data_IF_138880398892
#
_entry.id   IF_138880398892
#
_cell.length_a   1.000
_cell.length_b   1.000
_cell.length_c   1.000
_cell.angle_alpha   90.00
_cell.angle_beta   90.00
_cell.angle_gamma   90.00
#
_symmetry.space_group_name_H-M   'P 1'
#
loop_
_entity.id
_entity.type
_entity.pdbx_description
1 polymer ?
#
# COMPACT_ATOMS: atom_id res chain seq x y z
N UNK A 1 -7.45 -18.57 -14.80
CA UNK A 1 -7.60 -18.24 -12.90
C UNK A 1 -7.82 -16.81 -12.56
N UNK A 2 -8.84 -17.20 -12.22
CA UNK A 2 -9.49 -15.90 -11.69
C UNK A 2 -9.02 -15.57 -10.15
N UNK A 3 -7.84 -15.10 -9.90
CA UNK A 3 -7.36 -14.41 -8.91
C UNK A 3 -8.10 -13.41 -8.24
N UNK A 4 -8.42 -13.50 -6.78
CA UNK A 4 -9.15 -11.93 -6.19
C UNK A 4 -7.97 -11.42 -5.37
N UNK A 5 -7.68 -10.84 -5.51
CA UNK A 5 -6.66 -9.85 -4.59
C UNK A 5 -7.64 -8.87 -4.05
N UNK A 6 -8.01 -9.02 -2.47
CA UNK A 6 -8.85 -8.08 -1.68
C UNK A 6 -7.86 -7.51 -0.58
N UNK A 7 -7.69 -5.75 -0.89
CA UNK A 7 -6.88 -4.94 0.16
C UNK A 7 -7.54 -4.20 1.00
N UNK A 8 -6.99 -4.87 2.23
CA UNK A 8 -7.64 -4.31 3.42
C UNK A 8 -6.96 -3.14 4.15
N UNK A 9 -7.97 -2.35 4.91
CA UNK A 9 -6.63 -0.90 5.23
C UNK A 9 -7.30 -0.85 6.46
N UNK A 10 -6.32 -0.97 7.57
CA UNK A 10 -6.16 -0.76 9.18
C UNK A 10 -5.87 0.89 8.88
N UNK A 11 -6.68 1.52 9.27
CA UNK A 11 -6.36 3.28 10.01
C UNK A 11 -6.42 2.99 11.23
N UNK A 12 -4.80 2.70 12.51
CA UNK A 12 -4.13 3.27 13.15
C UNK A 12 -4.65 4.40 14.07
N UNK A 13 -5.18 5.01 14.57
CA UNK A 13 -5.11 6.47 15.31
C UNK A 13 -4.19 6.42 16.39
N UNK A 14 -2.60 6.69 16.68
CA UNK A 14 -2.05 6.99 18.45
C UNK A 14 -2.47 8.72 18.77
N UNK A 15 -3.16 9.01 19.44
CA UNK A 15 -3.78 10.06 19.63
C UNK A 15 -2.80 10.25 21.48
N UNK A 16 -1.77 11.29 21.37
CA UNK A 16 -1.55 11.54 22.62
C UNK A 16 -2.43 12.68 22.75
N UNK A 17 -2.68 12.61 24.09
CA UNK A 17 -3.24 13.54 25.28
C UNK A 17 -2.51 14.74 25.78
N UNK A 18 -2.56 16.00 25.34
CA UNK A 18 -2.48 17.15 26.01
C UNK A 18 -3.18 18.22 26.31
N UNK A 19 -2.80 18.18 27.94
CA UNK A 19 -3.90 18.86 28.36
C UNK A 19 -3.71 20.88 27.58
N UNK A 20 -4.94 21.03 27.13
CA UNK A 20 -5.07 22.13 26.85
C UNK A 20 -6.22 22.13 25.64
N UNK A 21 -7.29 22.76 25.50
CA UNK A 21 -8.59 22.08 24.80
C UNK A 21 -8.22 21.85 23.39
N UNK A 22 -8.01 20.25 22.92
CA UNK A 22 -7.75 19.79 21.89
C UNK A 22 -8.66 20.01 20.84
N UNK A 23 -8.64 20.63 19.79
CA UNK A 23 -9.36 20.69 18.44
C UNK A 23 -9.03 19.30 18.32
N UNK A 24 -9.92 17.71 18.43
CA UNK A 24 -8.97 16.40 17.95
C UNK A 24 -8.66 16.88 16.49
N UNK A 25 -7.46 15.54 16.35
CA UNK A 25 -6.88 15.83 15.44
C UNK A 25 -7.77 15.49 14.39
N UNK A 26 -7.58 16.28 12.99
CA UNK A 26 -8.41 15.03 11.98
C UNK A 26 -7.48 14.08 11.29
N UNK A 27 -8.33 13.44 10.90
CA UNK A 27 -7.69 12.08 10.32
C UNK A 27 -7.35 12.09 8.83
N UNK A 28 -6.46 11.49 8.79
CA UNK A 28 -5.92 11.13 7.50
C UNK A 28 -6.52 10.64 6.31
N UNK A 29 -6.58 11.72 5.15
CA UNK A 29 -7.13 11.19 3.98
C UNK A 29 -6.42 10.51 3.05
N UNK A 30 -7.00 9.46 2.53
CA UNK A 30 -6.31 8.42 1.84
C UNK A 30 -7.45 8.63 0.50
N UNK A 31 -6.70 8.45 -0.28
CA UNK A 31 -7.16 8.90 -1.79
C UNK A 31 -7.10 8.56 -3.47
N UNK A 32 -7.57 7.69 -4.22
CA UNK A 32 -6.62 7.12 -5.81
C UNK A 32 -6.70 8.23 -6.10
N UNK A 33 -5.66 8.10 -7.42
CA UNK A 33 -5.05 8.63 -8.63
C UNK A 33 -6.18 9.83 -8.79
N UNK A 34 -7.32 9.53 -9.49
CA UNK A 34 -8.32 10.05 -9.77
C UNK A 34 -8.99 11.35 -8.72
N UNK A 35 -8.60 10.72 -7.32
CA UNK A 35 -9.18 11.54 -6.07
C UNK A 35 -10.18 10.84 -5.52
N UNK A 36 -10.81 9.76 -5.46
CA UNK A 36 -11.67 9.14 -4.88
C UNK A 36 -10.78 8.67 -3.60
N UNK A 37 -12.15 9.01 -2.79
CA UNK A 37 -11.83 8.65 -1.10
C UNK A 37 -11.23 6.87 -0.84
N UNK A 38 -10.79 6.46 -0.65
CA UNK A 38 -10.61 4.97 -0.10
C UNK A 38 -10.66 5.14 1.36
N UNK A 39 -11.95 4.35 1.45
CA UNK A 39 -12.66 4.32 2.94
C UNK A 39 -12.03 2.99 3.55
N UNK A 40 -12.17 1.57 2.68
CA UNK A 40 -11.88 0.51 3.13
C UNK A 40 -11.25 -0.66 2.02
N UNK A 41 -11.23 -0.67 1.03
CA UNK A 41 -11.26 -2.21 -0.18
C UNK A 41 -10.23 -1.03 -1.20
N UNK A 42 -8.65 -1.29 -1.67
CA UNK A 42 -7.79 -1.01 -2.73
C UNK A 42 -8.17 -2.16 -3.62
N UNK A 43 -8.21 -1.78 -4.68
CA UNK A 43 -7.86 -3.13 -6.02
C UNK A 43 -6.75 -2.54 -6.68
N UNK A 44 -5.49 -3.01 -5.93
CA UNK A 44 -4.05 -2.61 -6.80
C UNK A 44 -4.15 -3.34 -7.94
N UNK A 45 -4.64 -4.39 -7.98
CA UNK A 45 -4.26 -4.91 -9.40
C UNK A 45 -5.44 -4.56 -10.48
N UNK A 46 -6.42 -3.84 -10.04
CA UNK A 46 -8.32 -3.92 -10.50
C UNK A 46 -8.25 -2.80 -12.06
N UNK A 47 -7.26 -2.03 -12.45
CA UNK A 47 -7.86 -1.02 -13.33
C UNK A 47 -6.76 -1.04 -14.47
N UNK A 48 -5.90 -1.70 -14.36
CA UNK A 48 -5.04 -1.62 -15.42
C UNK A 48 -5.15 -3.35 -15.72
N UNK A 49 -5.60 -4.04 -15.63
CA UNK A 49 -6.22 -5.46 -15.91
C UNK A 49 -7.69 -5.52 -16.71
N UNK A 50 -7.46 -5.44 -18.22
CA UNK A 50 -9.04 -5.09 -18.21
C UNK A 50 -9.86 -6.38 -18.31
N UNK A 51 -9.50 -7.77 -17.80
CA UNK A 51 -9.91 -9.16 -17.31
C UNK A 51 -9.92 -9.64 -15.58
N UNK A 52 -9.09 -8.63 -14.89
CA UNK A 52 -9.04 -9.29 -13.28
C UNK A 52 -8.46 -10.74 -13.18
N UNK A 53 -7.66 -10.88 -14.35
CA UNK A 53 -6.46 -12.16 -14.56
C UNK A 53 -5.28 -11.78 -14.13
N UNK A 54 -4.98 -12.34 -12.92
CA UNK A 54 -3.46 -12.21 -12.96
C UNK A 54 -2.76 -13.46 -13.61
N UNK A 55 -1.38 -13.47 -13.95
CA UNK A 55 -0.51 -14.33 -14.48
C UNK A 55 0.52 -14.34 -14.40
N UNK A 56 1.70 -15.11 -14.20
CA UNK A 56 3.03 -15.15 -13.87
C UNK A 56 3.61 -14.42 -15.06
N UNK A 57 4.73 -13.77 -14.59
CA UNK A 57 5.26 -12.32 -15.44
C UNK A 57 4.31 -11.22 -15.80
N UNK A 58 3.16 -11.17 -15.24
CA UNK A 58 2.53 -9.88 -14.73
C UNK A 58 3.22 -8.59 -13.97
N UNK A 59 3.17 -7.88 -14.19
CA UNK A 59 3.29 -6.35 -13.32
C UNK A 59 2.37 -5.06 -13.75
N UNK A 60 2.23 -4.49 -12.80
CA UNK A 60 1.83 -3.51 -12.83
C UNK A 60 1.94 -2.20 -11.47
N UNK A 61 1.91 -1.36 -11.36
CA UNK A 61 1.23 0.25 -10.52
C UNK A 61 -0.12 0.69 -10.44
N UNK A 62 0.29 0.74 -8.76
CA UNK A 62 -1.46 1.27 -8.12
C UNK A 62 -0.13 3.00 -8.06
N UNK A 63 -1.22 3.95 -8.27
CA UNK A 63 -0.90 5.04 -7.45
C UNK A 63 -2.23 5.56 -6.40
N UNK A 64 -1.92 5.58 -4.65
CA UNK A 64 -2.36 6.31 -4.04
C UNK A 64 -1.96 7.44 -3.57
N UNK A 65 -2.54 8.84 -2.69
CA UNK A 65 -2.12 10.06 -2.41
C UNK A 65 -2.20 9.85 -0.55
N UNK A 66 -1.64 10.54 0.01
CA UNK A 66 -1.87 10.35 1.61
C UNK A 66 -2.05 12.01 2.01
N UNK A 67 -3.19 12.84 2.66
CA UNK A 67 -3.23 14.11 3.09
C UNK A 67 -3.23 14.13 4.13
N UNK A 68 -2.34 15.33 4.51
CA UNK A 68 -2.24 15.34 6.27
C UNK A 68 -3.57 17.07 6.41
N UNK A 69 -5.12 16.64 6.41
CA UNK A 69 -5.53 17.75 6.82
C UNK A 69 -5.00 18.75 8.35
N UNK A 70 -4.61 18.37 9.03
CA UNK A 70 -4.12 18.97 10.04
C UNK A 70 -2.97 20.16 10.05
N UNK A 71 -3.55 21.86 10.72
CA UNK A 71 -2.62 22.15 11.09
C UNK A 71 -1.19 22.21 11.32
N UNK A 72 -0.43 21.12 11.30
CA UNK A 72 0.68 20.60 12.01
C UNK A 72 1.35 19.83 11.36
N UNK A 73 2.73 19.55 10.94
CA UNK A 73 2.86 18.24 10.25
C UNK A 73 3.09 16.90 10.93
N UNK A 74 2.47 16.28 9.85
CA UNK A 74 2.90 14.41 10.94
C UNK A 74 4.33 13.59 10.88
N UNK A 75 4.43 13.04 11.26
CA UNK A 75 5.24 11.38 10.95
C UNK A 75 4.31 10.57 10.45
N UNK A 76 4.77 9.81 9.24
CA UNK A 76 3.56 8.42 8.33
C UNK A 76 4.66 7.18 8.69
N UNK A 77 3.87 6.53 8.65
CA UNK A 77 4.84 5.15 8.83
C UNK A 77 3.68 4.52 8.06
N UNK A 78 4.16 3.27 6.68
CA UNK A 78 3.35 2.37 6.45
C UNK A 78 3.55 1.07 6.01
N UNK A 79 2.95 0.23 6.84
CA UNK A 79 3.43 -1.51 6.96
C UNK A 79 2.16 -2.06 5.48
N UNK A 80 2.89 -3.15 4.98
CA UNK A 80 2.43 -3.89 4.24
C UNK A 80 1.97 -5.29 4.84
N UNK A 81 1.39 -6.13 4.67
CA UNK A 81 1.21 -7.36 5.13
C UNK A 81 0.80 -8.42 4.05
N UNK A 82 0.26 -9.75 4.16
CA UNK A 82 -0.39 -10.43 2.79
C UNK A 82 -0.73 -11.64 3.55
N UNK A 83 -2.09 -12.28 2.92
CA UNK A 83 -2.89 -13.11 3.17
C UNK A 83 -2.44 -14.27 1.69
N UNK A 84 -1.29 -15.03 1.64
CA UNK A 84 -0.86 -15.38 0.57
C UNK A 84 -1.21 -17.27 0.54
N UNK A 85 -2.01 -17.49 0.64
CA UNK A 85 -2.08 -19.21 1.04
C UNK A 85 -1.38 -20.07 -0.05
N UNK A 86 -1.76 -19.57 -0.93
CA UNK A 86 -1.13 -19.99 -2.38
C UNK A 86 0.35 -19.68 -3.05
N UNK A 87 0.87 -19.47 -1.98
CA UNK A 87 2.61 -18.76 -1.78
C UNK A 87 3.12 -18.29 -3.47
N UNK A 88 1.95 -17.10 -4.12
CA UNK A 88 2.00 -16.43 -5.07
C UNK A 88 3.34 -15.46 -5.26
N UNK A 89 4.47 -15.69 -5.87
CA UNK A 89 5.54 -15.20 -6.02
C UNK A 89 5.62 -13.65 -6.35
N UNK A 90 4.80 -12.62 -5.40
CA UNK A 90 4.44 -11.67 -5.93
C UNK A 90 5.59 -10.60 -5.15
N UNK A 91 5.98 -9.77 -5.77
CA UNK A 91 7.18 -8.79 -5.15
C UNK A 91 7.04 -7.70 -5.18
N UNK A 92 7.33 -6.35 -4.75
CA UNK A 92 7.00 -5.30 -4.46
C UNK A 92 8.32 -4.06 -4.73
N UNK A 93 7.69 -2.71 -4.99
CA UNK A 93 8.90 -1.64 -5.07
C UNK A 93 7.47 -0.15 -4.66
N UNK A 94 7.90 0.73 -3.44
CA UNK A 94 7.36 1.61 -3.15
C UNK A 94 8.22 2.61 -3.12
N UNK A 95 7.39 3.97 -4.16
CA UNK A 95 7.76 4.79 -4.28
C UNK A 95 7.13 6.29 -3.97
N UNK A 96 7.81 6.82 -3.45
CA UNK A 96 7.54 8.18 -3.13
C UNK A 96 7.76 9.39 -3.71
N UNK A 97 7.45 10.68 -4.23
CA UNK A 97 8.21 11.58 -5.03
C UNK A 97 9.13 11.74 -5.85
N UNK A 98 8.84 10.12 -6.48
CA UNK A 98 9.90 9.82 -7.61
C UNK A 98 11.25 9.19 -7.18
N UNK A 99 11.07 8.73 -5.57
CA UNK A 99 12.13 8.28 -5.06
C UNK A 99 11.99 6.65 -4.48
N UNK A 100 12.52 5.36 -4.22
CA UNK A 100 12.36 4.36 -3.59
C UNK A 100 12.20 4.43 -2.36
N UNK A 101 11.39 4.59 -1.35
CA UNK A 101 11.01 3.77 -0.52
C UNK A 101 12.05 2.44 0.20
N UNK A 102 11.21 1.77 -0.83
CA UNK A 102 11.78 0.26 -0.75
C UNK A 102 11.80 -0.02 -1.83
N UNK A 103 12.74 -1.04 -2.30
CA UNK A 103 13.16 -1.73 -3.61
C UNK A 103 14.19 -0.64 -4.22
N UNK A 104 14.26 -0.72 -5.82
CA UNK A 104 15.08 -0.32 -6.46
C UNK A 104 14.50 -0.30 -7.60
N UNK A 105 15.39 0.62 -9.42
CA UNK A 105 15.13 0.10 -10.19
C UNK A 105 15.24 -1.19 -10.49
N UNK A 106 16.01 -1.58 -10.04
CA UNK A 106 16.31 -3.47 -10.48
C UNK A 106 15.96 -4.23 -9.34
N UNK A 107 15.62 -3.98 -8.87
CA UNK A 107 15.37 -4.73 -7.33
C UNK A 107 14.09 -4.57 -6.69
N UNK A 108 13.55 -6.13 -6.60
CA UNK A 108 12.28 -5.81 -5.96
C UNK A 108 12.05 -6.49 -4.67
N UNK A 109 11.78 -6.45 -4.04
CA UNK A 109 11.40 -6.76 -2.60
C UNK A 109 10.33 -8.02 -2.28
N UNK A 110 10.75 -8.58 -1.25
CA UNK A 110 9.65 -9.82 -0.92
C UNK A 110 8.37 -8.82 -0.08
N UNK A 111 7.38 -9.31 0.50
CA UNK A 111 6.45 -8.58 1.64
C UNK A 111 6.88 -8.21 2.87
N UNK A 112 7.62 -8.84 3.35
CA UNK A 112 8.57 -8.44 4.65
C UNK A 112 9.46 -7.65 4.51
N UNK A 113 10.09 -6.85 3.52
CA UNK A 113 10.57 -5.81 3.13
C UNK A 113 10.09 -4.83 3.16
N UNK A 114 8.71 -4.67 2.65
CA UNK A 114 7.75 -3.78 2.36
C UNK A 114 6.99 -2.83 3.50
N UNK A 115 7.97 -1.79 3.59
CA UNK A 115 7.46 -1.07 4.95
C UNK A 115 8.23 0.31 4.60
N UNK A 116 8.03 1.38 4.74
CA UNK A 116 7.98 3.41 5.27
C UNK A 116 7.91 3.40 6.68
N UNK A 117 8.78 4.06 7.23
CA UNK A 117 9.22 4.81 8.55
C UNK A 117 9.11 6.59 8.33
N UNK A 118 8.92 6.87 9.02
CA UNK A 118 9.48 8.44 9.26
C UNK A 118 8.70 9.45 8.13
N UNK A 119 8.05 9.25 7.37
CA UNK A 119 7.85 9.80 6.08
C UNK A 119 7.00 11.58 6.67
N UNK A 120 7.61 12.79 6.68
CA UNK A 120 7.30 13.64 6.87
C UNK A 120 5.90 14.24 6.04
N UNK A 121 5.06 14.41 6.35
CA UNK A 121 3.45 15.26 5.45
C UNK A 121 3.96 16.68 5.93
N UNK A 122 3.78 17.30 5.68
CA UNK A 122 3.60 19.28 6.29
C UNK A 122 2.36 18.86 6.49
N UNK A 123 1.58 20.36 7.55
CA UNK A 123 0.51 20.46 7.16
C UNK A 123 -0.11 20.96 5.93
N UNK A 124 -1.74 20.22 6.20
CA UNK A 124 -1.95 20.50 4.70
C UNK A 124 -1.49 20.47 3.20
N UNK A 125 -0.63 19.49 3.32
CA UNK A 125 0.34 18.87 2.51
C UNK A 125 -0.18 17.43 1.65
N UNK A 126 -0.40 17.12 0.47
CA UNK A 126 -0.68 15.60 0.08
C UNK A 126 0.22 15.41 -0.49
N UNK A 127 0.98 14.08 -0.29
CA UNK A 127 1.95 13.25 -1.09
C UNK A 127 1.76 12.06 -1.90
N UNK A 128 2.10 11.56 -3.04
CA UNK A 128 1.08 10.71 -3.95
C UNK A 128 2.77 9.56 -3.50
N UNK A 129 1.95 8.13 -3.52
CA UNK A 129 2.96 7.48 -3.52
C UNK A 129 2.36 6.46 -5.24
N UNK A 130 2.99 5.37 -5.35
CA UNK A 130 2.88 4.68 -6.38
C UNK A 130 3.95 3.02 -6.09
N UNK A 131 2.78 1.96 -5.79
CA UNK A 131 2.74 0.90 -5.49
C UNK A 131 3.27 0.08 -6.69
N UNK A 132 4.57 -0.14 -7.16
CA UNK A 132 5.17 -1.29 -7.84
C UNK A 132 4.59 -2.37 -7.39
N UNK A 133 4.29 -3.53 -8.29
CA UNK A 133 4.32 -5.31 -7.81
C UNK A 133 4.82 -5.63 -9.29
N UNK A 134 4.78 -6.86 -9.09
CA UNK A 134 5.24 -7.99 -9.67
C UNK A 134 5.24 -9.27 -9.62
N UNK A 135 4.44 -10.06 -10.65
CA UNK A 135 4.84 -11.46 -10.24
C UNK A 135 5.68 -12.00 -10.66
N UNK A 136 6.64 -12.37 -10.37
CA UNK A 136 7.83 -13.59 -10.77
C UNK A 136 7.10 -14.46 -11.99
N UNK A 137 7.99 -14.51 -12.70
CA UNK A 137 7.64 -15.81 -13.80
C UNK A 137 8.51 -16.71 -13.03
N UNK A 138 8.56 -17.89 -12.29
CA UNK A 138 9.66 -18.26 -11.62
C UNK A 138 9.67 -19.56 -12.55
N UNK A 139 10.72 -20.36 -13.26
CA UNK A 139 10.37 -21.12 -14.20
C UNK A 139 9.79 -22.17 -13.64
N UNK A 140 8.97 -22.90 -13.44
CA UNK A 140 8.18 -23.93 -12.51
C UNK A 140 7.00 -24.22 -13.47
N UNK A 141 6.81 -24.78 -14.08
CA UNK A 141 5.85 -24.90 -14.89
C UNK A 141 4.22 -25.57 -14.86
N UNK A 142 4.97 -26.59 -13.57
CA UNK A 142 3.99 -27.45 -12.92
C UNK A 142 3.55 -26.65 -11.57
N UNK A 143 3.94 -25.63 -11.06
CA UNK A 143 3.11 -24.70 -10.05
C UNK A 143 2.55 -23.98 -10.75
N UNK A 144 2.90 -23.16 -12.03
CA UNK A 144 2.22 -22.40 -12.44
C UNK A 144 0.62 -23.13 -13.51
N UNK A 145 0.61 -24.10 -13.79
CA UNK A 145 -0.06 -24.84 -14.24
C UNK A 145 -1.33 -25.55 -12.99
N UNK A 146 -0.99 -25.71 -11.85
CA UNK A 146 -1.75 -25.96 -10.55
C UNK A 146 -2.40 -25.03 -10.28
N UNK A 147 -1.69 -23.51 -10.42
CA UNK A 147 -2.50 -22.50 -9.98
C UNK A 147 -3.50 -21.91 -11.28
N UNK A 148 -3.39 -22.08 -12.53
CA UNK A 148 -3.85 -21.52 -13.54
C UNK A 148 -5.22 -22.93 -13.80
N UNK A 149 -5.36 -24.01 -13.16
CA UNK A 149 -6.46 -24.92 -12.53
C UNK A 149 -7.58 -24.68 -11.38
N UNK A 150 -6.53 -24.08 -10.56
CA UNK A 150 -7.56 -23.64 -9.27
C UNK A 150 -7.99 -22.17 -9.59
N UNK A 151 -9.39 -22.14 -9.88
CA UNK A 151 -9.96 -21.55 -10.18
C UNK A 151 -10.33 -20.36 -8.94
N UNK A 152 -9.93 -20.79 -7.48
CA UNK A 152 -10.13 -20.35 -6.47
C UNK A 152 -8.70 -19.63 -5.70
N UNK A 153 -7.75 -19.79 -6.14
CA UNK A 153 -6.65 -18.97 -5.97
C UNK A 153 -6.95 -17.39 -5.27
N UNK A 154 -6.64 -16.91 -4.38
CA UNK A 154 -7.07 -15.74 -3.48
C UNK A 154 -5.37 -15.31 -2.67
N UNK A 155 -5.57 -13.93 -3.20
CA UNK A 155 -4.63 -13.33 -2.36
C UNK A 155 -4.62 -12.04 -2.29
N UNK A 156 -4.75 -11.26 -0.86
CA UNK A 156 -4.69 -10.36 0.04
C UNK A 156 -3.66 -9.57 0.40
N UNK A 157 -3.70 -8.12 0.13
CA UNK A 157 -2.78 -7.35 0.72
C UNK A 157 -3.53 -6.21 1.65
N UNK A 158 -2.92 -6.45 2.97
CA UNK A 158 -3.32 -5.65 3.91
C UNK A 158 -2.87 -4.37 4.15
N UNK A 159 -2.66 -3.19 3.91
CA UNK A 159 -1.86 -2.08 4.46
C UNK A 159 -2.15 -1.58 5.87
N UNK A 160 -1.33 -1.19 6.61
CA UNK A 160 -1.46 -0.39 8.02
C UNK A 160 -1.31 0.97 7.88
N UNK A 161 -1.73 1.92 7.69
CA UNK A 161 -1.00 3.48 7.70
C UNK A 161 -1.23 4.09 8.97
N UNK A 162 -0.03 4.41 9.88
CA UNK A 162 -0.10 5.33 11.22
C UNK A 162 0.38 6.48 11.00
N UNK A 163 -0.15 7.38 11.68
CA UNK A 163 0.35 8.73 11.84
C UNK A 163 0.45 9.48 13.03
N UNK A 164 1.54 10.19 13.12
CA UNK A 164 1.71 11.38 14.77
C UNK A 164 2.27 12.58 14.41
N UNK A 165 0.93 13.16 14.73
CA UNK A 165 1.54 14.67 14.95
C UNK A 165 3.13 15.06 15.92
N UNK A 166 3.26 16.12 14.89
CA UNK A 166 4.47 16.31 15.33
C UNK A 166 4.23 18.26 16.48
N UNK A 167 4.12 18.33 17.63
CA UNK A 167 4.76 19.29 18.50
C UNK A 167 5.70 19.94 18.53
N UNK A 168 6.09 21.13 18.33
CA UNK A 168 7.34 22.00 18.48
C UNK A 168 7.73 21.91 19.74
N UNK A 169 8.74 21.18 20.01
CA UNK A 169 9.53 21.41 21.67
C UNK A 169 9.55 22.70 21.81
N UNK A 170 9.15 23.71 22.65
CA UNK A 170 9.13 24.71 23.62
C UNK A 170 10.25 24.47 24.26
#
# INVERSE_FOLDING_TARGET
CTIFAILALFISFVSLQTTGNPTRPKEIVISERDGDIILDEWNIFGSQIGDKILYPGKMGEYYFSITNPNPKDIILSIEFTEDNKDTLPIVYRLVCKNEYLCGETNNWIDIDELYANEILIQSNQTIQFRLDWNWQDVDNDEFETELGIDNNATYTLFVAITSILIYPNH
#
